data_IF_269902795358
#
_entry.id   IF_269902795358
#
_cell.length_a   1.000
_cell.length_b   1.000
_cell.length_c   1.000
_cell.angle_alpha   90.00
_cell.angle_beta   90.00
_cell.angle_gamma   90.00
#
_symmetry.space_group_name_H-M   'P 1'
#
loop_
_entity.id
_entity.type
_entity.pdbx_description
1 polymer ?
#
# COMPACT_ATOMS: atom_id res chain seq x y z
N UNK A 1 32.21 -14.96 -3.79
CA UNK A 1 31.36 -16.09 -3.11
C UNK A 1 30.05 -14.70 -2.52
N UNK A 2 29.18 -14.85 -2.87
CA UNK A 2 27.93 -13.73 -2.44
C UNK A 2 27.13 -14.65 -1.70
N UNK A 3 27.22 -14.47 -0.52
CA UNK A 3 26.47 -14.89 0.66
C UNK A 3 25.06 -14.57 0.27
N UNK A 4 23.89 -15.83 -0.12
CA UNK A 4 22.48 -15.17 -0.05
C UNK A 4 22.10 -15.13 1.65
N UNK A 5 21.55 -13.84 1.48
CA UNK A 5 20.97 -13.51 2.82
C UNK A 5 19.19 -13.38 2.61
N UNK A 6 18.81 -14.66 3.43
CA UNK A 6 17.62 -14.82 3.41
C UNK A 6 16.29 -13.94 3.49
N UNK A 7 15.73 -14.08 3.42
CA UNK A 7 14.08 -13.14 3.38
C UNK A 7 14.35 -12.49 4.44
N UNK A 8 14.55 -11.11 4.55
CA UNK A 8 14.06 -9.69 5.88
C UNK A 8 12.81 -10.04 6.05
N UNK A 9 12.62 -9.13 7.20
CA UNK A 9 10.80 -9.52 7.64
C UNK A 9 10.26 -8.61 6.58
N UNK A 10 9.36 -8.84 6.26
CA UNK A 10 8.20 -8.04 4.99
C UNK A 10 7.75 -7.12 6.52
N UNK A 11 7.97 -5.53 5.90
CA UNK A 11 7.03 -4.53 6.43
C UNK A 11 6.09 -4.34 5.74
N UNK A 12 4.92 -3.77 6.26
CA UNK A 12 4.04 -3.30 5.30
C UNK A 12 3.63 -2.12 5.34
N UNK A 13 3.32 -0.89 4.26
CA UNK A 13 2.81 0.31 4.60
C UNK A 13 2.11 0.86 3.39
N UNK A 14 1.49 2.31 3.85
CA UNK A 14 0.60 2.69 2.91
C UNK A 14 0.51 4.18 2.57
N UNK A 15 -0.76 4.19 1.49
CA UNK A 15 -1.05 6.09 0.92
C UNK A 15 -2.40 5.69 0.00
N UNK A 16 -2.64 7.07 -0.10
CA UNK A 16 -4.13 7.86 -0.86
C UNK A 16 -4.29 7.08 -2.19
N UNK A 17 -5.27 6.49 -2.51
CA UNK A 17 -5.17 5.75 -3.78
C UNK A 17 -6.99 7.19 -4.76
N UNK A 18 -5.88 8.26 -5.35
CA UNK A 18 -6.80 9.24 -6.08
C UNK A 18 -7.80 8.49 -7.43
N UNK A 19 -8.89 8.04 -7.20
CA UNK A 19 -9.00 7.37 -7.44
C UNK A 19 -9.52 8.37 -8.93
N UNK A 20 -9.01 9.07 -9.65
CA UNK A 20 -8.77 9.89 -11.01
C UNK A 20 -9.05 8.57 -12.14
N UNK A 21 -10.52 8.82 -12.15
CA UNK A 21 -11.12 8.21 -13.48
C UNK A 21 -10.67 6.21 -13.18
N UNK A 22 -11.43 5.21 -12.52
CA UNK A 22 -11.37 3.92 -12.94
C UNK A 22 -12.41 3.52 -14.28
N UNK A 23 -11.56 3.85 -15.37
CA UNK A 23 -11.94 3.60 -16.78
C UNK A 23 -12.65 2.31 -17.11
N UNK A 24 -13.54 2.23 -18.50
CA UNK A 24 -13.70 1.33 -18.58
C UNK A 24 -12.93 -0.13 -19.18
N UNK A 25 -11.76 0.38 -19.26
CA UNK A 25 -10.28 -0.72 -19.28
C UNK A 25 -9.49 -1.34 -18.35
N UNK A 26 -10.67 -0.33 -16.96
CA UNK A 26 -9.92 -0.76 -15.69
C UNK A 26 -8.20 -0.04 -15.15
N UNK A 27 -8.28 1.10 -15.43
CA UNK A 27 -6.88 1.48 -14.89
C UNK A 27 -7.10 2.65 -14.01
N UNK A 28 -6.11 2.32 -13.16
CA UNK A 28 -6.54 3.54 -11.74
C UNK A 28 -5.21 3.94 -11.59
N UNK A 29 -5.14 5.18 -10.32
CA UNK A 29 -3.95 5.97 -10.17
C UNK A 29 -4.35 6.10 -8.52
N UNK A 30 -3.06 6.39 -7.76
CA UNK A 30 -3.29 6.85 -6.75
C UNK A 30 -1.94 6.92 -6.09
N UNK A 31 -1.62 7.01 -4.85
CA UNK A 31 -0.74 7.23 -3.34
C UNK A 31 -0.58 5.99 -3.02
N UNK A 32 0.49 4.88 -3.48
CA UNK A 32 0.55 3.81 -2.07
C UNK A 32 1.88 4.33 -1.23
N UNK A 33 2.00 4.98 -1.15
CA UNK A 33 3.00 5.58 0.64
C UNK A 33 3.15 7.54 0.53
N UNK A 34 2.63 7.80 1.49
CA UNK A 34 2.39 9.42 2.18
C UNK A 34 3.83 9.34 3.03
N UNK A 35 4.57 10.59 2.51
CA UNK A 35 5.96 10.88 3.35
C UNK A 35 5.53 11.80 4.47
N UNK A 36 6.57 11.21 5.30
CA UNK A 36 6.18 11.82 7.19
C UNK A 36 4.64 11.44 7.63
N UNK A 37 3.87 10.91 7.59
CA UNK A 37 2.83 9.89 8.11
C UNK A 37 3.19 9.32 8.98
N UNK A 38 2.86 9.22 10.05
CA UNK A 38 2.85 8.19 10.84
C UNK A 38 1.96 6.90 10.99
N UNK A 39 2.56 5.49 10.01
CA UNK A 39 1.13 4.60 10.42
C UNK A 39 0.79 3.68 11.85
N UNK A 40 -0.26 3.08 11.64
CA UNK A 40 -0.74 2.31 12.83
C UNK A 40 0.35 1.42 13.15
N UNK A 41 1.60 1.58 12.16
CA UNK A 41 2.89 0.28 12.92
C UNK A 41 3.93 1.14 13.21
N UNK A 42 3.40 2.32 13.69
CA UNK A 42 4.83 3.36 13.85
C UNK A 42 5.84 3.53 13.21
N UNK A 43 5.50 3.78 12.11
CA UNK A 43 6.33 3.47 11.21
C UNK A 43 6.09 4.78 9.92
N UNK A 44 7.54 5.39 9.62
CA UNK A 44 7.36 7.00 8.68
C UNK A 44 8.16 6.72 7.54
N UNK A 45 7.31 6.27 6.09
CA UNK A 45 8.34 6.66 5.35
C UNK A 45 9.26 7.57 4.99
N UNK A 46 10.11 8.02 4.57
CA UNK A 46 11.14 9.39 4.38
C UNK A 46 10.57 9.25 2.68
N UNK A 47 10.88 10.87 2.31
CA UNK A 47 11.18 11.09 1.05
C UNK A 47 12.45 10.42 0.35
N UNK A 48 12.75 9.04 -0.95
CA UNK A 48 13.47 8.93 -1.45
C UNK A 48 13.59 7.74 -1.21
N UNK A 49 13.10 7.08 -0.14
CA UNK A 49 13.20 5.84 0.90
C UNK A 49 12.49 4.42 -0.29
N UNK A 50 12.09 5.01 -1.97
CA UNK A 50 12.01 3.99 -2.34
C UNK A 50 12.60 3.87 -3.99
N UNK A 51 13.63 5.32 -3.82
CA UNK A 51 14.65 5.52 -4.96
C UNK A 51 15.42 4.14 -5.79
N UNK A 52 15.82 3.05 -5.05
CA UNK A 52 16.70 2.57 -5.16
C UNK A 52 15.76 1.36 -5.73
N UNK A 53 14.93 0.82 -5.52
CA UNK A 53 13.80 -0.06 -6.24
C UNK A 53 13.19 0.24 -6.76
N UNK A 54 12.55 1.56 -7.54
CA UNK A 54 12.33 2.27 -9.01
C UNK A 54 13.29 1.92 -9.47
N UNK A 55 14.31 2.85 -9.32
CA UNK A 55 15.33 2.54 -10.51
C UNK A 55 15.21 1.18 -10.98
N UNK A 56 15.85 -0.18 -9.61
CA UNK A 56 16.11 -1.43 -9.86
C UNK A 56 15.65 -2.22 -10.54
N UNK A 57 14.04 -2.35 -10.22
CA UNK A 57 12.98 -2.97 -10.68
C UNK A 57 11.95 -2.32 -11.63
N UNK A 58 11.93 -1.36 -12.04
CA UNK A 58 10.74 -0.31 -12.74
C UNK A 58 9.59 -0.81 -12.52
N UNK A 59 9.03 0.14 -13.26
CA UNK A 59 7.10 -0.24 -12.05
C UNK A 59 6.43 -1.78 -12.40
N UNK A 60 7.31 -2.65 -14.15
CA UNK A 60 6.18 -4.03 -13.97
C UNK A 60 7.43 -4.75 -13.17
N UNK A 61 8.45 -4.45 -12.06
CA UNK A 61 9.09 -5.24 -11.45
C UNK A 61 8.78 -5.25 -10.36
N UNK A 62 7.76 -4.60 -10.02
CA UNK A 62 6.64 -4.74 -8.32
C UNK A 62 5.27 -4.93 -8.81
N UNK A 63 5.08 -5.90 -8.04
CA UNK A 63 3.32 -6.60 -8.07
C UNK A 63 2.16 -5.70 -7.63
N UNK A 64 1.15 -5.92 -8.65
CA UNK A 64 0.03 -5.97 -7.99
C UNK A 64 -0.78 -7.00 -7.58
N UNK A 65 -0.96 -6.46 -6.04
CA UNK A 65 -1.62 -7.82 -5.56
C UNK A 65 -3.16 -7.19 -5.10
N UNK A 66 -4.16 -8.48 -4.83
CA UNK A 66 -4.80 -8.12 -3.44
C UNK A 66 -4.66 -8.82 -2.25
N UNK A 67 -4.84 -7.51 -1.17
CA UNK A 67 -4.81 -8.04 0.03
C UNK A 67 -3.37 -8.89 0.37
N UNK A 68 -1.80 -8.48 -0.54
CA UNK A 68 -1.05 -8.99 -0.14
C UNK A 68 -0.85 -10.37 0.12
N UNK A 69 -1.88 -11.55 -1.26
CA UNK A 69 -1.33 -12.23 -1.18
C UNK A 69 -0.85 -12.64 -2.40
N UNK A 70 0.16 -13.43 -2.39
CA UNK A 70 1.04 -13.28 -3.56
C UNK A 70 0.33 -14.65 -4.56
N UNK A 71 -0.70 -15.19 -4.46
CA UNK A 71 -1.36 -16.21 -4.84
C UNK A 71 -2.23 -15.46 -5.87
N UNK A 72 -2.85 -14.10 -5.67
CA UNK A 72 -3.50 -13.05 -6.10
C UNK A 72 -3.17 -11.73 -6.73
N UNK A 73 -1.78 -11.80 -7.50
CA UNK A 73 -1.71 -10.50 -8.81
C UNK A 73 -3.05 -10.36 -9.52
N UNK A 74 -3.37 -8.82 -9.43
CA UNK A 74 -4.64 -8.68 -10.14
C UNK A 74 -4.02 -7.73 -10.81
N UNK A 75 -3.32 -7.20 -11.86
CA UNK A 75 -3.01 -6.27 -12.33
C UNK A 75 -1.66 -6.10 -12.43
N UNK A 76 -1.19 -5.08 -13.20
CA UNK A 76 0.45 -4.63 -13.51
C UNK A 76 0.38 -3.16 -13.11
N UNK A 77 1.39 -2.59 -13.02
CA UNK A 77 1.60 -0.72 -12.61
C UNK A 77 2.11 -0.48 -13.71
N UNK A 78 1.47 0.31 -14.22
CA UNK A 78 2.31 1.49 -15.56
C UNK A 78 3.28 2.39 -14.84
N UNK A 79 2.93 3.39 -14.02
CA UNK A 79 3.68 3.79 -13.69
C UNK A 79 4.08 3.96 -11.80
N UNK A 80 5.39 4.12 -11.39
CA UNK A 80 5.78 4.96 -9.92
C UNK A 80 6.46 5.95 -10.35
N UNK A 81 6.02 6.28 -9.19
CA UNK A 81 7.21 7.56 -8.92
C UNK A 81 7.14 8.33 -7.65
N UNK A 82 8.15 9.05 -6.77
CA UNK A 82 8.14 9.72 -5.43
C UNK A 82 8.02 10.82 -5.91
N UNK A 83 6.73 11.41 -5.36
CA UNK A 83 6.86 12.76 -5.42
C UNK A 83 6.58 13.87 -3.83
N UNK A 84 6.50 15.14 -4.14
CA UNK A 84 6.78 15.78 -2.09
C UNK A 84 5.44 15.07 -1.43
N UNK A 85 4.83 14.70 -1.94
CA UNK A 85 3.45 14.22 -1.04
C UNK A 85 3.55 12.42 -0.79
N UNK A 86 4.55 11.68 -1.93
CA UNK A 86 4.54 10.27 -1.70
C UNK A 86 4.84 9.59 -3.01
N UNK A 87 4.85 8.20 -2.78
CA UNK A 87 4.76 7.68 -3.86
C UNK A 87 3.53 7.07 -4.71
N UNK A 88 3.18 7.83 -6.10
CA UNK A 88 2.31 7.83 -6.53
C UNK A 88 2.09 6.43 -7.74
N UNK A 89 1.27 5.95 -7.82
CA UNK A 89 1.27 5.17 -9.30
C UNK A 89 0.02 5.12 -9.74
N UNK A 90 0.61 4.56 -11.18
CA UNK A 90 -0.73 4.19 -12.01
C UNK A 90 -0.64 2.13 -12.43
N UNK A 91 -1.61 2.01 -12.42
CA UNK A 91 -1.75 0.59 -13.14
C UNK A 91 -3.32 0.23 -13.34
N UNK A 92 -2.88 -0.86 -13.99
CA UNK A 92 -4.37 -1.97 -14.40
C UNK A 92 -4.52 -3.12 -13.67
N UNK A 93 -5.63 -3.36 -14.04
CA UNK A 93 -6.39 -4.37 -13.18
C UNK A 93 -6.25 -5.12 -14.66
N UNK A 94 -5.60 -6.57 -14.46
CA UNK A 94 -5.93 -7.52 -15.90
C UNK A 94 -7.13 -7.95 -16.28
N UNK A 95 -7.56 -8.22 -17.43
CA UNK A 95 -8.84 -8.43 -18.09
C UNK A 95 -9.05 -9.95 -17.62
N UNK A 96 -9.56 -10.51 -17.54
CA UNK A 96 -9.75 -11.59 -17.69
C UNK A 96 -9.67 -12.51 -16.01
N UNK A 97 -9.12 -12.06 -15.50
CA UNK A 97 -8.95 -12.30 -13.88
C UNK A 97 -9.83 -12.51 -13.29
N UNK A 98 -10.26 -13.06 -12.74
CA UNK A 98 -11.76 -13.40 -11.82
C UNK A 98 -11.75 -12.24 -10.86
N UNK A 99 -10.29 -12.03 -9.99
CA UNK A 99 -10.06 -11.63 -8.75
C UNK A 99 -10.03 -10.13 -9.13
N UNK A 100 -9.07 -9.87 -10.62
CA UNK A 100 -8.96 -8.40 -10.75
C UNK A 100 -10.38 -7.94 -11.09
N UNK A 101 -11.38 -8.51 -11.88
CA UNK A 101 -12.75 -8.25 -12.14
C UNK A 101 -13.56 -8.18 -10.71
N UNK A 102 -13.35 -8.97 -9.87
CA UNK A 102 -14.35 -8.91 -8.44
C UNK A 102 -13.54 -7.48 -6.97
N UNK A 103 -12.12 -7.56 -7.86
CA UNK A 103 -11.82 -5.87 -7.32
C UNK A 103 -12.32 -4.45 -8.17
N UNK A 104 -12.01 -4.80 -8.93
CA UNK A 104 -12.73 -4.14 -10.39
C UNK A 104 -14.42 -2.90 -9.55
N UNK A 105 -15.07 -4.26 -9.54
CA UNK A 105 -16.57 -4.40 -9.19
C UNK A 105 -16.67 -3.68 -7.63
N UNK A 106 -15.87 -3.96 -6.61
CA UNK A 106 -15.58 -3.14 -5.38
C UNK A 106 -15.36 -1.79 -5.22
N UNK A 107 -13.98 -1.72 -6.11
CA UNK A 107 -13.59 -0.20 -6.21
C UNK A 107 -14.68 0.88 -6.70
N UNK A 108 -15.51 0.63 -8.09
CA UNK A 108 -16.15 1.08 -8.61
C UNK A 108 -17.95 1.43 -7.50
N UNK A 109 -17.93 0.29 -6.37
CA UNK A 109 -18.98 0.83 -5.49
C UNK A 109 -18.94 1.45 -4.42
N UNK A 110 -17.10 1.66 -4.16
CA UNK A 110 -16.44 2.01 -2.98
C UNK A 110 -16.37 1.09 -1.93
N UNK A 111 -16.49 0.06 -2.17
CA UNK A 111 -16.20 -1.10 -0.69
C UNK A 111 -14.49 -1.38 -1.01
N UNK A 112 -13.97 -0.98 -2.08
CA UNK A 112 -12.67 -1.02 -1.68
C UNK A 112 -11.70 0.20 -1.94
N UNK A 113 -11.52 0.58 -1.14
CA UNK A 113 -10.34 2.49 -1.21
C UNK A 113 -9.26 2.14 -0.48
N UNK A 114 -8.64 1.31 -0.83
CA UNK A 114 -7.41 1.03 0.12
C UNK A 114 -6.06 0.85 -0.51
N UNK A 115 -4.88 1.35 -0.42
CA UNK A 115 -3.38 0.92 -1.33
C UNK A 115 -2.82 0.37 -0.13
N UNK A 116 -1.26 -0.48 -0.34
CA UNK A 116 -0.68 -0.81 0.52
C UNK A 116 0.38 -0.92 -0.10
N UNK A 117 1.67 -0.81 0.49
CA UNK A 117 2.79 -1.53 0.00
C UNK A 117 3.59 -2.40 0.94
N UNK A 118 3.96 -3.54 0.16
CA UNK A 118 5.08 -4.70 1.23
C UNK A 118 6.16 -4.22 0.46
N UNK A 119 6.99 -4.07 1.33
CA UNK A 119 8.54 -3.75 1.17
C UNK A 119 9.81 -4.48 2.27
N UNK A 120 11.14 -5.04 1.78
CA UNK A 120 11.32 -5.07 3.43
C UNK A 120 12.56 -3.84 3.82
N UNK A 121 12.96 -3.85 4.86
CA UNK A 121 13.24 -2.31 5.06
C UNK A 121 15.10 -2.75 4.93
N UNK A 122 15.29 -1.86 4.13
CA UNK A 122 16.85 -1.95 3.74
C UNK A 122 17.90 -1.04 4.92
N UNK A 123 17.11 0.45 5.58
CA UNK A 123 17.77 0.97 6.12
C UNK A 123 16.39 1.74 6.58
N UNK A 124 16.83 1.53 8.18
CA UNK A 124 16.11 2.80 9.00
C UNK A 124 16.49 3.42 10.54
N UNK A 125 15.99 4.49 10.61
CA UNK A 125 16.41 5.21 11.91
C UNK A 125 15.03 4.72 12.92
N UNK A 126 15.44 4.50 14.24
CA UNK A 126 14.23 4.74 15.27
C UNK A 126 14.97 6.21 15.48
N UNK A 127 13.58 6.70 16.16
CA UNK A 127 13.23 7.53 16.98
C UNK A 127 13.28 7.35 18.40
N UNK A 128 14.48 7.38 19.27
CA UNK A 128 13.94 7.36 21.00
C UNK A 128 13.46 7.55 21.87
N UNK A 129 13.06 8.74 21.57
CA UNK A 129 12.18 9.48 22.50
C UNK A 129 10.26 9.15 22.04
N UNK A 130 10.05 8.83 20.72
CA UNK A 130 9.55 9.04 20.22
C UNK A 130 8.71 7.46 19.75
N UNK A 131 9.61 6.63 19.63
CA UNK A 131 9.51 5.04 19.57
C UNK A 131 9.03 4.68 17.85
N UNK A 132 8.91 6.23 17.29
CA UNK A 132 8.60 5.90 15.66
C UNK A 132 9.65 5.84 15.13
N UNK A 133 9.64 4.22 14.13
CA UNK A 133 10.76 4.21 13.17
C UNK A 133 10.42 5.21 11.57
N UNK A 134 11.48 5.78 11.36
CA UNK A 134 11.87 6.55 10.39
C UNK A 134 12.46 5.51 8.94
N UNK A 135 11.98 5.04 7.90
CA UNK A 135 12.54 4.35 6.83
C UNK A 135 12.97 5.47 5.87
N UNK A 136 14.59 4.97 5.59
CA UNK A 136 14.98 5.93 5.09
C UNK A 136 15.67 4.93 3.59
N UNK A 137 15.04 3.86 3.54
CA UNK A 137 15.23 3.03 2.50
C UNK A 137 14.66 1.36 2.41
N UNK A 138 13.40 1.58 1.93
CA UNK A 138 13.11 0.34 1.54
C UNK A 138 13.44 -0.62 -0.09
N UNK A 139 13.67 -1.55 0.47
CA UNK A 139 13.07 -2.26 -0.78
C UNK A 139 11.61 -2.81 -1.04
N UNK A 140 11.17 -2.20 -2.30
CA UNK A 140 9.71 -2.32 -2.57
C UNK A 140 9.40 -3.43 -3.84
N UNK A 141 8.52 -3.66 -2.80
CA UNK A 141 8.30 -5.65 -3.38
C UNK A 141 6.74 -5.39 -4.23
N UNK A 142 5.58 -4.91 -3.65
CA UNK A 142 4.79 -5.12 -4.19
C UNK A 142 3.75 -3.99 -3.19
N UNK A 143 2.70 -3.58 -4.28
CA UNK A 143 1.63 -2.92 -4.11
C UNK A 143 0.33 -3.67 -3.83
N UNK A 144 -0.53 -3.53 -2.71
CA UNK A 144 -2.00 -4.22 -2.58
C UNK A 144 -2.99 -3.53 -2.90
N UNK A 145 -4.31 -3.40 -3.56
CA UNK A 145 -5.57 -3.23 -3.47
C UNK A 145 -5.87 -3.96 -1.91
N UNK A 146 -6.43 -3.13 -1.15
CA UNK A 146 -7.09 -3.47 0.06
C UNK A 146 -7.93 -2.81 1.09
N UNK A 147 -8.40 -3.76 1.45
CA UNK A 147 -10.03 -3.06 2.56
C UNK A 147 -9.47 -2.27 3.45
N UNK A 148 -8.57 -2.45 3.79
CA UNK A 148 -7.90 -1.57 5.25
C UNK A 148 -6.23 -1.27 5.87
N UNK A 149 -6.22 -0.14 4.58
CA UNK A 149 -4.65 0.46 5.08
C UNK A 149 -4.40 0.79 6.42
N UNK A 150 -3.11 0.89 6.72
CA UNK A 150 -2.08 1.40 7.98
C UNK A 150 -2.38 2.65 7.70
N UNK A 151 -2.35 3.48 6.83
CA UNK A 151 -2.37 5.10 7.22
C UNK A 151 -4.17 5.37 6.68
N UNK A 152 -4.14 6.25 7.88
CA UNK A 152 -5.24 6.46 7.89
C UNK A 152 -6.16 7.49 6.77
N UNK A 153 -4.95 8.48 6.41
CA UNK A 153 -5.48 9.48 5.57
C UNK A 153 -5.51 8.92 4.11
N UNK A 154 -4.83 7.33 4.00
CA UNK A 154 -4.65 6.13 2.75
C UNK A 154 -5.81 6.36 2.21
N UNK A 155 -7.23 6.46 1.93
CA UNK A 155 -8.69 6.03 1.45
C UNK A 155 -8.60 7.09 0.16
N UNK A 156 -9.00 6.38 -0.94
CA UNK A 156 -9.60 6.67 -1.97
C UNK A 156 -10.64 7.52 -1.70
N UNK A 157 -10.45 9.09 -1.91
CA UNK A 157 -11.72 10.00 -2.58
C UNK A 157 -11.88 9.59 -3.70
N UNK A 158 -13.74 9.48 -3.96
CA UNK A 158 -14.08 9.38 -5.30
C UNK A 158 -15.20 11.02 -5.25
N UNK A 159 -14.24 11.56 -6.31
CA UNK A 159 -15.19 12.73 -6.81
C UNK A 159 -15.87 12.96 -7.28
N UNK A 160 -17.42 12.40 -6.21
CA UNK A 160 -18.59 12.20 -6.48
C UNK A 160 -19.01 11.43 -5.41
N UNK A 161 -19.02 11.78 -3.90
CA UNK A 161 -19.61 11.96 -2.97
C UNK A 161 -19.41 12.29 -1.62
N UNK A 162 -18.93 13.33 -1.84
CA UNK A 162 -19.15 14.05 -0.64
C UNK A 162 -20.07 13.44 0.61
N UNK A 163 -20.14 12.84 1.73
CA UNK A 163 -20.42 12.41 2.94
C UNK A 163 -20.07 11.29 3.57
N UNK A 164 -19.41 11.64 4.50
CA UNK A 164 -19.00 11.17 5.77
C UNK A 164 -17.48 10.30 5.84
N UNK A 165 -16.68 10.81 6.66
CA UNK A 165 -16.47 10.33 7.16
C UNK A 165 -15.22 11.28 8.60
N UNK A 166 -16.20 11.44 9.92
CA UNK A 166 -15.50 12.64 10.59
C UNK A 166 -14.61 11.89 11.89
N UNK A 167 -13.88 12.27 12.59
CA UNK A 167 -12.65 12.09 12.90
C UNK A 167 -13.04 10.64 14.28
N UNK A 168 -14.19 10.56 14.47
CA UNK A 168 -14.42 9.18 15.68
C UNK A 168 -14.47 7.84 14.91
N UNK A 169 -13.95 7.82 13.53
CA UNK A 169 -14.56 6.43 12.88
C UNK A 169 -12.87 5.96 12.94
N UNK A 170 -11.83 6.63 13.35
CA UNK A 170 -10.44 6.29 13.08
C UNK A 170 -10.18 5.18 14.09
N UNK A 171 -10.82 5.52 15.47
CA UNK A 171 -10.56 4.23 16.39
C UNK A 171 -10.93 2.93 16.35
N UNK A 172 -12.44 2.56 15.94
CA UNK A 172 -12.86 1.32 15.65
C UNK A 172 -11.81 0.78 14.79
N UNK A 173 -11.85 1.53 13.06
CA UNK A 173 -11.32 1.27 12.28
C UNK A 173 -9.69 0.89 12.69
N UNK A 174 -8.81 1.62 13.56
CA UNK A 174 -7.60 1.19 14.16
C UNK A 174 -7.51 -0.48 15.26
N UNK A 175 -9.03 -0.35 15.70
CA UNK A 175 -9.26 -1.03 16.73
C UNK A 175 -9.54 -2.74 15.48
N UNK A 176 -9.79 -2.65 14.47
CA UNK A 176 -10.33 -4.19 13.62
C UNK A 176 -9.28 -3.98 13.02
N UNK A 177 -8.27 -2.97 12.35
CA UNK A 177 -6.89 -3.13 12.03
C UNK A 177 -5.46 -4.09 12.99
N UNK A 178 -6.03 -3.55 14.13
CA UNK A 178 -5.09 -4.42 15.22
C UNK A 178 -5.66 -5.70 14.96
N UNK A 179 -7.13 -6.34 15.55
CA UNK A 179 -7.59 -7.39 15.47
C UNK A 179 -7.32 -7.93 13.89
N UNK A 180 -7.24 -7.72 12.90
CA UNK A 180 -6.91 -8.50 11.49
C UNK A 180 -5.33 -9.04 11.84
N UNK A 181 -4.48 -8.01 11.93
CA UNK A 181 -3.08 -8.21 12.09
C UNK A 181 -3.09 -9.41 12.95
N UNK A 182 -3.38 -9.47 13.99
CA UNK A 182 -3.59 -10.01 15.48
C UNK A 182 -3.63 -12.08 14.78
N UNK A 183 -4.95 -11.92 13.78
CA UNK A 183 -5.27 -13.03 13.51
C UNK A 183 -4.48 -13.85 12.57
N UNK A 184 -3.65 -12.56 11.49
CA UNK A 184 -3.32 -13.36 10.19
C UNK A 184 -2.20 -13.79 10.87
N UNK A 185 -1.30 -13.04 12.11
CA UNK A 185 -0.02 -14.02 12.89
C UNK A 185 -0.67 -15.04 13.90
N UNK A 186 -1.83 -15.41 13.91
CA UNK A 186 -2.32 -16.42 14.80
C UNK A 186 -2.49 -17.54 14.42
N UNK A 187 -2.67 -17.87 12.88
CA UNK A 187 -2.95 -18.95 12.14
C UNK A 187 -1.80 -19.88 11.78
N UNK A 188 -0.68 -19.39 12.53
CA UNK A 188 0.52 -20.31 12.74
C UNK A 188 0.77 -20.84 13.52
N UNK A 189 0.57 -21.57 14.31
CA UNK A 189 0.47 -22.64 15.38
C UNK A 189 0.16 -24.13 15.22
#
# INVERSE_FOLDING_TARGET
MHAYRGPGKLVRKFADLTLSDLSGDGTFSGYASVFGEVDLGRDVIEPGAFRTSLQGRGATGIRMLYQHDPNQPIGSWTLLKEDARGLYVEGRLSPGVKRAEEVRALMKSGALDGLSIGFQTVKSRQDAKTGIRRILEADLWEISVVTFPMAPSARVSNVKHQRFFRDKDTELIRAMRRAARTMATSNFK
#
